data_IF_388248259244
#
_entry.id   IF_388248259244
#
_cell.length_a   1.000
_cell.length_b   1.000
_cell.length_c   1.000
_cell.angle_alpha   90.00
_cell.angle_beta   90.00
_cell.angle_gamma   90.00
#
_symmetry.space_group_name_H-M   'P 1'
#
loop_
_entity.id
_entity.type
_entity.pdbx_description
1 polymer ?
#
# COMPACT_ATOMS: atom_id res chain seq x y z
N UNK A 1 -1.09 8.34 4.55
CA UNK A 1 -0.51 9.38 5.34
C UNK A 1 -1.39 10.26 5.98
N UNK A 2 -2.38 10.76 5.97
CA UNK A 2 -3.31 11.60 6.87
C UNK A 2 -3.37 11.07 8.47
N UNK A 3 -4.17 9.55 8.17
CA UNK A 3 -4.10 9.09 9.30
C UNK A 3 -2.81 9.07 10.39
N UNK A 4 -1.80 8.97 9.57
CA UNK A 4 -0.36 8.70 10.25
C UNK A 4 0.20 10.00 10.75
N UNK A 5 -0.37 10.98 10.63
CA UNK A 5 0.11 12.77 10.97
C UNK A 5 -0.71 13.28 11.82
N UNK A 6 -2.11 12.72 11.24
CA UNK A 6 -3.62 13.48 11.77
C UNK A 6 -3.90 12.49 13.12
N UNK A 7 -4.24 12.99 14.08
CA UNK A 7 -4.79 12.49 14.99
C UNK A 7 -6.74 12.77 15.39
N UNK A 8 -7.03 13.22 14.67
CA UNK A 8 -8.28 13.48 14.16
C UNK A 8 -9.12 12.73 13.74
N UNK A 9 -8.95 11.76 12.61
CA UNK A 9 -9.19 10.37 11.99
C UNK A 9 -9.65 9.56 13.08
N UNK A 10 -11.02 9.21 13.44
CA UNK A 10 -11.71 7.86 13.68
C UNK A 10 -11.15 7.16 13.04
N UNK A 11 -10.98 6.55 12.34
CA UNK A 11 -10.78 5.47 11.10
C UNK A 11 -10.71 5.91 10.02
N UNK A 12 -9.62 4.81 9.24
CA UNK A 12 -9.05 4.69 7.92
C UNK A 12 -9.14 3.49 7.48
N UNK A 13 -9.94 3.42 6.11
CA UNK A 13 -10.21 2.73 4.80
C UNK A 13 -8.78 2.82 4.37
N UNK A 14 -7.98 1.86 3.67
CA UNK A 14 -6.89 1.32 3.21
C UNK A 14 -7.28 0.70 2.02
N UNK A 15 -7.54 0.74 0.71
CA UNK A 15 -8.20 -0.24 -0.49
C UNK A 15 -6.97 -0.35 -1.63
N UNK A 16 -6.57 -1.17 -1.52
CA UNK A 16 -5.80 -1.33 -2.71
C UNK A 16 -4.29 -0.59 -2.53
N UNK A 17 -3.92 -0.13 -1.61
CA UNK A 17 -2.78 0.83 -1.45
C UNK A 17 -2.18 0.51 -2.63
N UNK A 18 -1.35 1.66 -3.88
CA UNK A 18 -0.56 1.58 -4.88
C UNK A 18 0.76 2.87 -4.22
N UNK A 19 2.21 2.43 -4.72
CA UNK A 19 3.36 3.29 -4.07
C UNK A 19 3.38 3.16 -3.19
N UNK A 20 3.22 1.42 -2.29
CA UNK A 20 3.68 1.11 -1.20
C UNK A 20 5.22 0.01 -1.23
N UNK A 21 5.88 0.36 -0.37
CA UNK A 21 7.12 -0.70 -0.09
C UNK A 21 7.96 -1.07 -1.57
N UNK A 22 8.08 -0.01 -2.23
CA UNK A 22 8.52 0.21 -3.87
C UNK A 22 9.98 -0.64 -3.58
N UNK A 23 10.47 -0.54 -2.38
CA UNK A 23 12.18 -1.94 -2.50
C UNK A 23 11.69 -3.41 -3.08
N UNK A 24 10.65 -4.02 -2.30
CA UNK A 24 9.83 -5.25 -2.37
C UNK A 24 9.58 -5.26 -4.05
N UNK A 25 8.44 -4.02 -4.22
CA UNK A 25 8.15 -3.91 -5.49
C UNK A 25 9.18 -4.25 -6.70
N UNK A 26 10.01 -3.63 -6.67
CA UNK A 26 11.19 -3.26 -7.85
C UNK A 26 12.25 -4.75 -7.05
N UNK A 27 12.47 -5.32 -6.14
CA UNK A 27 13.19 -6.56 -6.29
C UNK A 27 11.82 -7.99 -6.63
N UNK A 28 10.68 -8.06 -6.97
CA UNK A 28 9.95 -8.52 -7.61
C UNK A 28 9.70 -8.65 -8.91
N UNK A 29 9.52 -7.39 -9.16
CA UNK A 29 9.71 -7.18 -11.18
C UNK A 29 11.43 -7.30 -11.49
N UNK A 30 13.00 -7.81 -10.67
CA UNK A 30 13.54 -7.97 -11.08
C UNK A 30 13.61 -9.61 -11.14
N UNK A 31 13.29 -10.42 -10.00
CA UNK A 31 13.14 -11.55 -9.81
C UNK A 31 11.96 -12.42 -10.06
N UNK A 32 10.99 -11.78 -10.64
CA UNK A 32 9.68 -12.99 -10.83
C UNK A 32 8.79 -12.83 -11.79
N UNK A 33 9.50 -11.75 -12.34
CA UNK A 33 8.72 -10.98 -13.69
C UNK A 33 6.99 -10.48 -13.87
N UNK A 34 6.87 -10.16 -12.36
CA UNK A 34 5.74 -9.23 -12.10
C UNK A 34 6.37 -8.00 -12.56
N UNK A 35 5.51 -7.20 -12.89
CA UNK A 35 6.11 -5.59 -13.24
C UNK A 35 4.89 -4.76 -12.80
N UNK A 36 4.54 -4.57 -11.61
CA UNK A 36 3.71 -4.05 -10.82
C UNK A 36 3.99 -2.45 -12.06
N UNK A 37 2.78 -2.05 -11.93
CA UNK A 37 2.43 -0.61 -12.18
C UNK A 37 3.56 0.91 -12.11
N UNK A 38 3.90 0.70 -10.60
CA UNK A 38 4.50 1.72 -9.83
C UNK A 38 6.09 1.70 -10.62
N UNK A 39 6.34 0.66 -10.36
CA UNK A 39 8.10 -0.02 -10.64
C UNK A 39 8.23 0.63 -12.60
N UNK A 40 7.29 0.03 -13.00
CA UNK A 40 7.21 1.13 -14.48
C UNK A 40 7.76 2.49 -14.50
N UNK A 41 6.57 2.56 -13.85
CA UNK A 41 6.93 4.31 -14.18
C UNK A 41 8.80 5.09 -13.55
N UNK A 42 8.73 4.10 -12.43
CA UNK A 42 10.03 4.73 -11.73
C UNK A 42 11.68 4.07 -12.77
N UNK A 43 11.36 2.97 -13.12
CA UNK A 43 12.04 2.25 -13.84
C UNK A 43 12.75 3.24 -15.64
N UNK A 44 11.29 3.73 -15.89
CA UNK A 44 11.39 4.73 -17.13
C UNK A 44 12.23 6.08 -16.97
N UNK A 45 11.83 6.64 -15.39
CA UNK A 45 12.63 7.77 -15.12
C UNK A 45 14.09 7.23 -14.46
N UNK A 46 14.53 6.62 -14.39
CA UNK A 46 15.92 5.83 -13.96
C UNK A 46 16.59 5.58 -15.11
N UNK A 47 15.68 5.30 -16.15
CA UNK A 47 16.62 5.03 -17.25
C UNK A 47 16.88 5.79 -18.27
N UNK A 48 15.95 6.74 -18.18
CA UNK A 48 16.15 8.12 -18.80
C UNK A 48 17.62 8.85 -18.07
N UNK A 49 18.54 9.16 -19.47
CA UNK A 49 19.75 9.49 -19.44
C UNK A 49 20.19 11.25 -18.96
N UNK A 50 19.00 11.59 -19.10
CA UNK A 50 18.95 12.99 -18.20
C UNK A 50 18.71 13.15 -17.18
N UNK A 51 18.57 12.02 -16.23
CA UNK A 51 18.27 12.18 -14.68
C UNK A 51 19.55 11.44 -14.20
N UNK A 52 20.04 12.71 -13.11
CA UNK A 52 21.16 12.19 -12.87
C UNK A 52 20.67 11.23 -11.06
N UNK A 53 19.79 11.05 -11.77
CA UNK A 53 19.45 9.60 -10.25
C UNK A 53 19.52 8.61 -10.43
N UNK A 54 19.89 7.78 -9.64
CA UNK A 54 20.11 6.26 -9.32
C UNK A 54 19.45 5.84 -9.00
N UNK A 55 19.02 3.75 -8.86
CA UNK A 55 17.96 3.30 -8.05
C UNK A 55 17.85 3.41 -6.27
N UNK A 56 19.70 4.01 -5.79
CA UNK A 56 19.31 3.83 -5.04
C UNK A 56 18.97 4.85 -3.47
N UNK A 57 19.41 6.01 -4.63
CA UNK A 57 19.14 7.41 -4.63
C UNK A 57 17.74 7.57 -4.86
N UNK A 58 16.72 6.94 -5.58
CA UNK A 58 15.44 7.34 -5.83
C UNK A 58 14.95 6.22 -4.04
N UNK A 59 15.37 5.18 -4.21
CA UNK A 59 14.70 4.33 -2.76
C UNK A 59 15.18 5.69 -1.52
N UNK A 60 16.12 6.46 -1.09
CA UNK A 60 16.28 7.13 -0.33
C UNK A 60 15.37 8.42 -0.14
N UNK A 61 14.85 8.73 -1.37
CA UNK A 61 13.90 9.86 -1.33
C UNK A 61 12.74 9.37 -1.23
N UNK A 62 12.23 8.32 -1.94
CA UNK A 62 11.24 7.56 -1.81
C UNK A 62 10.89 7.18 0.07
N UNK A 63 11.62 6.75 0.85
CA UNK A 63 11.70 6.10 1.93
C UNK A 63 10.68 7.50 2.69
N UNK A 64 11.04 8.97 2.62
CA UNK A 64 10.38 9.89 3.22
C UNK A 64 8.64 10.24 2.68
N UNK A 65 8.27 9.43 1.70
CA UNK A 65 6.66 9.02 1.26
C UNK A 65 6.19 7.95 1.76
N UNK A 66 7.17 6.93 1.41
CA UNK A 66 6.77 5.37 1.48
C UNK A 66 5.50 5.13 2.73
N UNK A 67 4.35 4.94 2.24
CA UNK A 67 3.46 4.91 3.48
C UNK A 67 3.75 3.87 4.98
N UNK A 68 4.52 2.38 3.95
CA UNK A 68 5.18 1.68 5.18
C UNK A 68 5.98 2.40 6.52
N UNK A 69 6.54 3.35 5.96
CA UNK A 69 7.48 4.19 6.90
C UNK A 69 6.35 5.16 8.16
N UNK A 70 5.42 5.59 7.54
CA UNK A 70 4.38 6.44 8.54
C UNK A 70 3.71 5.34 9.19
N UNK A 71 3.28 4.39 8.63
CA UNK A 71 1.82 3.22 8.98
C UNK A 71 2.08 3.08 10.94
N UNK A 72 3.67 2.48 11.21
CA UNK A 72 3.65 2.45 13.00
C UNK A 72 2.87 3.79 13.63
N UNK A 73 2.90 5.05 12.98
CA UNK A 73 1.96 6.40 13.68
C UNK A 73 0.83 6.41 13.43
N UNK A 74 -0.09 5.25 12.93
CA UNK A 74 -1.57 5.12 12.89
C UNK A 74 -1.81 4.81 14.30
N UNK A 75 -3.05 5.75 14.28
CA UNK A 75 -3.89 5.34 16.18
C UNK A 75 -5.05 5.33 15.49
N UNK A 76 -5.52 5.33 14.61
CA UNK A 76 -6.92 5.39 14.31
C UNK A 76 -7.60 3.88 14.09
N UNK A 77 -8.42 3.53 14.19
CA UNK A 77 -8.96 2.00 13.32
C UNK A 77 -8.81 2.25 12.01
N UNK A 78 -8.94 0.76 11.69
CA UNK A 78 -8.02 0.67 9.98
C UNK A 78 -9.20 -0.97 9.94
N UNK A 79 -9.62 -0.28 8.33
CA UNK A 79 -9.49 -1.37 7.61
C UNK A 79 -8.72 -1.29 6.49
N UNK A 80 -8.29 -2.83 5.73
CA UNK A 80 -7.34 -3.25 5.00
C UNK A 80 -8.06 -3.90 3.77
N UNK A 81 -8.36 -3.07 2.98
CA UNK A 81 -9.14 -4.13 1.61
C UNK A 81 -8.08 -4.42 0.96
N UNK A 82 -7.72 -5.36 0.44
CA UNK A 82 -6.62 -6.19 -0.97
C UNK A 82 -7.34 -7.42 -1.14
N UNK A 83 -6.21 -7.29 -2.71
CA UNK A 83 -7.04 -8.48 -3.81
C UNK A 83 -5.83 -9.77 -3.43
N UNK A 84 -5.85 -10.90 -3.87
CA UNK A 84 -4.99 -11.58 -3.36
C UNK A 84 -4.23 -11.75 -4.90
N UNK A 85 -4.59 -11.45 -5.63
CA UNK A 85 -4.53 -11.75 -7.51
C UNK A 85 -3.86 -10.01 -7.95
N UNK A 86 -3.67 -9.11 -7.26
CA UNK A 86 -3.46 -8.10 -7.45
C UNK A 86 -2.05 -7.65 -8.31
N UNK A 87 -2.05 -7.38 -9.47
CA UNK A 87 -0.53 -7.39 -10.22
C UNK A 87 -0.60 -5.82 -10.35
N UNK A 88 -1.15 -5.29 -9.91
CA UNK A 88 -0.87 -3.42 -10.04
C UNK A 88 -0.27 -2.95 -8.83
N UNK A 89 -0.46 -3.80 -7.50
CA UNK A 89 -0.10 -3.67 -6.16
C UNK A 89 -0.26 -4.90 -5.41
N UNK A 90 0.63 -5.44 -5.89
CA UNK A 90 1.12 -6.70 -5.33
C UNK A 90 1.03 -6.92 -3.85
N UNK A 91 0.03 -8.44 -3.49
CA UNK A 91 -0.25 -8.40 -2.04
C UNK A 91 0.78 -8.44 -1.28
N UNK A 92 2.16 -8.98 -1.60
CA UNK A 92 3.20 -8.72 -0.42
C UNK A 92 3.68 -7.44 -0.34
N UNK A 93 3.79 -6.31 -1.12
CA UNK A 93 3.68 -5.24 -0.43
C UNK A 93 2.85 -4.18 0.19
N UNK A 94 1.23 -4.94 0.01
CA UNK A 94 0.12 -4.44 1.08
C UNK A 94 0.16 -5.04 2.43
N UNK A 95 0.51 -5.85 2.46
CA UNK A 95 0.67 -7.03 3.89
C UNK A 95 1.74 -6.33 4.37
N UNK A 96 2.99 -5.65 3.66
CA UNK A 96 4.26 -4.82 4.35
C UNK A 96 3.63 -3.90 5.28
N UNK A 97 2.94 -2.85 4.45
CA UNK A 97 1.90 -2.27 5.28
C UNK A 97 0.85 -2.06 6.37
N UNK A 98 0.29 -3.50 6.10
CA UNK A 98 -0.82 -3.77 6.99
C UNK A 98 0.08 -4.34 8.12
N UNK A 99 1.12 -4.68 8.46
CA UNK A 99 1.90 -5.68 9.16
C UNK A 99 2.55 -4.03 10.31
N UNK A 100 2.77 -3.28 9.59
CA UNK A 100 3.68 -2.28 10.46
C UNK A 100 2.54 -0.97 11.23
N UNK A 101 1.12 -1.31 10.80
CA UNK A 101 0.51 -0.97 11.25
C UNK A 101 -0.10 -1.56 12.86
N UNK A 102 0.27 -0.82 14.32
CA UNK A 102 0.89 -1.65 15.40
C UNK A 102 -0.58 -1.12 16.50
N UNK A 103 -1.59 -0.77 15.98
CA UNK A 103 -2.70 -1.14 16.88
C UNK A 103 -3.72 -2.41 16.67
N UNK A 104 -4.40 -2.47 17.59
CA UNK A 104 -5.17 -4.16 17.98
C UNK A 104 -6.49 -4.04 17.41
N UNK A 105 -6.70 -3.21 17.07
CA UNK A 105 -7.98 -3.38 15.72
C UNK A 105 -7.83 -2.95 14.37
N UNK A 106 -7.16 -3.22 14.38
CA UNK A 106 -6.68 -3.35 12.42
C UNK A 106 -7.47 -4.64 12.45
N UNK A 107 -8.18 -4.40 11.13
CA UNK A 107 -8.92 -5.64 10.18
C UNK A 107 -8.50 -5.67 8.76
N UNK A 108 -8.61 -6.76 8.41
CA UNK A 108 -8.13 -6.75 6.82
C UNK A 108 -9.22 -7.65 6.70
N UNK A 109 -9.34 -7.09 5.35
CA UNK A 109 -9.90 -8.31 4.11
C UNK A 109 -9.33 -8.18 2.90
N UNK A 110 -9.09 -9.69 2.70
CA UNK A 110 -8.69 -9.85 1.64
C UNK A 110 -9.32 -10.58 0.49
N UNK A 111 -9.75 -10.26 -0.24
CA UNK A 111 -10.78 -10.81 -1.87
C UNK A 111 -9.52 -11.70 -2.76
N UNK A 112 -10.29 -12.71 -2.99
CA UNK A 112 -9.59 -14.22 -3.53
C UNK A 112 -9.79 -14.16 -5.24
N UNK A 113 -10.20 -13.15 -5.70
CA UNK A 113 -10.77 -12.49 -7.21
C UNK A 113 -9.11 -11.73 -7.93
N UNK A 114 -9.26 -11.48 -8.40
CA UNK A 114 -8.34 -10.52 -9.44
C UNK A 114 -8.53 -9.16 -9.60
N UNK A 115 -9.93 -8.99 -9.96
CA UNK A 115 -10.32 -7.51 -10.39
C UNK A 115 -10.98 -6.62 -9.44
N UNK A 116 -10.46 -6.47 -8.57
CA UNK A 116 -11.32 -5.61 -7.50
C UNK A 116 -12.01 -6.01 -6.85
N UNK A 117 -12.52 -4.70 -5.68
CA UNK A 117 -13.28 -5.14 -4.39
C UNK A 117 -14.78 -5.45 -4.55
N UNK A 118 -15.07 -6.52 -4.64
CA UNK A 118 -16.92 -7.03 -4.82
C UNK A 118 -17.39 -6.62 -3.74
N UNK A 119 -18.73 -6.22 -4.00
CA UNK A 119 -20.23 -6.28 -3.47
C UNK A 119 -19.92 -6.95 -1.80
N UNK A 120 -19.51 -7.80 -1.66
CA UNK A 120 -19.01 -8.54 -0.41
C UNK A 120 -17.95 -7.41 0.64
N UNK A 121 -17.35 -7.31 -0.22
CA UNK A 121 -16.57 -6.19 0.45
C UNK A 121 -17.04 -4.82 0.80
N UNK A 122 -17.64 -4.01 -0.14
CA UNK A 122 -17.98 -2.71 0.31
C UNK A 122 -19.52 -2.77 1.10
N UNK A 123 -19.81 -3.97 1.42
CA UNK A 123 -20.67 -4.38 2.23
C UNK A 123 -20.05 -4.68 3.55
N UNK A 124 -19.11 -4.92 3.70
CA UNK A 124 -18.58 -4.92 4.87
C UNK A 124 -17.93 -4.02 4.99
N UNK A 125 -17.14 -3.11 4.69
CA UNK A 125 -16.86 -1.65 4.47
C UNK A 125 -17.89 -0.91 5.48
N UNK A 126 -19.27 -0.71 4.77
CA UNK A 126 -20.33 -0.35 4.84
C UNK A 126 -20.56 -0.29 6.67
N UNK A 127 -20.44 -1.42 7.02
CA UNK A 127 -21.25 -2.00 8.25
C UNK A 127 -19.54 -1.73 9.18
N UNK A 128 -18.47 -1.82 8.84
CA UNK A 128 -17.53 -1.24 9.54
C UNK A 128 -17.40 0.00 9.87
N UNK A 129 -17.81 0.86 8.77
CA UNK A 129 -17.64 2.18 9.09
C UNK A 129 -18.85 3.23 9.98
N UNK A 130 -20.00 2.29 10.11
CA UNK A 130 -21.17 2.36 10.57
C UNK A 130 -21.07 2.13 12.00
N UNK A 131 -20.02 1.20 12.95
CA UNK A 131 -19.29 0.38 13.99
C UNK A 131 -18.51 1.32 14.78
N UNK A 132 -17.24 2.28 13.75
CA UNK A 132 -16.99 3.21 14.33
C UNK A 132 -17.38 4.64 14.49
N UNK A 133 -18.35 5.17 13.59
CA UNK A 133 -18.87 6.43 13.73
C UNK A 133 -20.00 6.38 14.83
#
# INVERSE_FOLDING_TARGET
MVSALDNRPQGCVLERPVYVDMRTLFFMAETQKVKPWPVLNFQAYINNPRNRLNKENLFRIWDYFDPVNFAPNIRCKVLFGHNMKNTTCPPQAAIALYNQIRIDNREIYMAPDEEGMNYIYYSFENFWIKKIL
#
